data_IF_050347489986
#
_entry.id   IF_050347489986
#
_cell.length_a   1.000
_cell.length_b   1.000
_cell.length_c   1.000
_cell.angle_alpha   90.00
_cell.angle_beta   90.00
_cell.angle_gamma   90.00
#
_symmetry.space_group_name_H-M   'P 1'
#
loop_
_entity.id
_entity.type
_entity.pdbx_description
1 polymer ?
#
# COMPACT_ATOMS: atom_id res chain seq x y z
N UNK A 1 -30.19 -35.18 -36.77
CA UNK A 1 -28.67 -34.48 -36.63
C UNK A 1 -29.37 -32.74 -36.27
N UNK A 2 -30.77 -32.29 -37.21
CA UNK A 2 -31.09 -31.61 -36.65
C UNK A 2 -31.31 -31.18 -35.51
N UNK A 3 -32.11 -31.63 -34.45
CA UNK A 3 -32.62 -31.70 -33.50
C UNK A 3 -31.31 -31.22 -32.16
N UNK A 4 -30.11 -32.20 -32.48
CA UNK A 4 -29.31 -31.89 -31.85
C UNK A 4 -28.61 -30.82 -31.66
N UNK A 5 -28.34 -30.27 -32.40
CA UNK A 5 -28.35 -29.01 -32.79
C UNK A 5 -29.04 -27.75 -31.73
N UNK A 6 -29.95 -27.83 -32.33
CA UNK A 6 -31.11 -26.79 -31.81
C UNK A 6 -30.99 -26.84 -30.28
N UNK A 7 -31.09 -27.84 -29.70
CA UNK A 7 -30.62 -28.40 -28.15
C UNK A 7 -29.24 -27.68 -27.52
N UNK A 8 -28.07 -27.90 -28.60
CA UNK A 8 -26.96 -27.09 -27.96
C UNK A 8 -27.74 -25.73 -28.36
N UNK A 9 -27.76 -25.17 -28.96
CA UNK A 9 -27.86 -23.83 -29.44
C UNK A 9 -28.81 -22.94 -28.34
N UNK A 10 -30.45 -23.72 -27.99
CA UNK A 10 -30.59 -23.48 -26.68
C UNK A 10 -30.01 -23.39 -25.67
N UNK A 11 -29.20 -24.21 -25.17
CA UNK A 11 -28.63 -24.32 -23.73
C UNK A 11 -27.41 -22.98 -23.62
N UNK A 12 -26.46 -22.88 -24.88
CA UNK A 12 -25.78 -21.58 -25.17
C UNK A 12 -26.41 -20.05 -25.10
N UNK A 13 -27.68 -20.06 -25.34
CA UNK A 13 -28.73 -18.77 -24.88
C UNK A 13 -29.09 -18.69 -23.59
N UNK A 14 -28.49 -19.35 -22.61
CA UNK A 14 -29.20 -20.03 -20.92
C UNK A 14 -28.17 -19.57 -20.23
N UNK A 15 -26.52 -19.59 -20.27
CA UNK A 15 -25.65 -19.12 -19.78
C UNK A 15 -25.91 -17.58 -19.39
N UNK A 16 -25.84 -17.67 -18.24
CA UNK A 16 -26.14 -15.78 -17.84
C UNK A 16 -24.51 -15.49 -17.91
N UNK A 17 -25.10 -14.32 -18.24
CA UNK A 17 -23.28 -13.74 -18.51
C UNK A 17 -22.81 -13.49 -17.59
N UNK A 18 -21.33 -14.06 -17.08
CA UNK A 18 -20.74 -13.33 -15.97
C UNK A 18 -20.65 -12.24 -15.58
N UNK A 19 -21.34 -12.21 -14.21
CA UNK A 19 -21.53 -10.60 -13.28
C UNK A 19 -20.33 -10.20 -12.56
N UNK A 20 -19.28 -9.87 -12.85
CA UNK A 20 -18.35 -9.46 -11.76
C UNK A 20 -18.52 -8.54 -10.93
N UNK A 21 -19.99 -8.16 -10.68
CA UNK A 21 -20.52 -7.13 -9.48
C UNK A 21 -20.70 -7.91 -7.77
N UNK A 22 -20.70 -9.45 -8.18
CA UNK A 22 -20.58 -9.69 -7.11
C UNK A 22 -19.22 -10.15 -6.49
N UNK A 23 -18.38 -10.03 -7.12
CA UNK A 23 -17.10 -10.18 -6.80
C UNK A 23 -16.47 -8.53 -6.40
N UNK A 24 -17.07 -7.68 -7.18
CA UNK A 24 -16.75 -6.41 -6.37
C UNK A 24 -17.55 -5.71 -5.59
N UNK A 25 -18.44 -6.27 -5.19
CA UNK A 25 -18.83 -6.34 -4.01
C UNK A 25 -17.93 -6.49 -2.30
N UNK A 26 -17.26 -7.55 -3.08
CA UNK A 26 -16.73 -8.42 -1.65
C UNK A 26 -14.77 -8.31 -1.72
N UNK A 27 -14.81 -8.17 -2.35
CA UNK A 27 -13.25 -7.67 -3.00
C UNK A 27 -13.18 -5.98 -2.53
N UNK A 28 -12.29 -5.27 -1.68
CA UNK A 28 -11.84 -4.22 -2.14
C UNK A 28 -11.07 -3.98 -3.46
N UNK A 29 -10.55 -2.82 -3.95
CA UNK A 29 -10.29 -2.35 -5.24
C UNK A 29 -8.54 -2.27 -4.71
N UNK A 30 -7.64 -2.79 -5.32
CA UNK A 30 -6.06 -2.81 -5.42
C UNK A 30 -6.34 -1.51 -6.05
N UNK A 31 -5.36 -0.55 -5.38
CA UNK A 31 -4.95 0.49 -6.64
C UNK A 31 -3.37 0.42 -6.84
N UNK A 32 -2.26 -0.18 -6.06
CA UNK A 32 -0.96 -0.33 -5.87
C UNK A 32 -0.23 0.19 -5.16
N UNK A 33 -0.95 1.61 -4.95
CA UNK A 33 -0.47 2.81 -4.20
C UNK A 33 -0.50 3.00 -2.60
N UNK A 34 -1.02 2.27 -1.90
CA UNK A 34 -1.59 1.92 -0.42
C UNK A 34 -0.80 0.88 -0.12
N UNK A 35 -0.48 0.97 1.07
CA UNK A 35 0.23 -0.05 1.73
C UNK A 35 -0.79 -1.07 1.79
N UNK A 36 -1.58 -1.76 1.50
CA UNK A 36 -2.57 -2.87 1.10
C UNK A 36 -1.09 -4.02 0.67
N UNK A 37 -1.12 -5.46 1.18
CA UNK A 37 -0.10 -5.64 0.91
C UNK A 37 -0.62 -6.81 -0.39
N UNK A 38 0.22 -6.84 -1.05
CA UNK A 38 -0.71 -7.51 -2.70
C UNK A 38 -0.86 -8.55 -2.60
N UNK A 39 -0.03 -9.80 -1.60
CA UNK A 39 -0.56 -10.88 -0.99
C UNK A 39 -1.42 -11.47 -0.39
N UNK A 40 -1.70 -10.58 0.16
CA UNK A 40 -2.97 -10.61 1.37
C UNK A 40 -4.56 -10.07 0.30
N UNK A 41 -4.32 -9.21 -0.54
CA UNK A 41 -5.12 -8.71 -1.65
C UNK A 41 -5.58 -10.15 -2.20
N UNK A 42 -4.92 -10.63 -3.05
CA UNK A 42 -4.88 -11.71 -4.17
C UNK A 42 -5.25 -13.41 -3.09
N UNK A 43 -4.88 -13.39 -1.87
CA UNK A 43 -5.91 -13.70 -1.11
C UNK A 43 -7.13 -14.08 -1.30
N UNK A 44 -7.66 -13.18 -0.41
CA UNK A 44 -8.78 -12.72 -0.33
C UNK A 44 -9.95 -12.47 -1.81
N UNK A 45 -8.97 -12.44 -2.76
CA UNK A 45 -10.07 -12.50 -4.10
C UNK A 45 -10.18 -13.47 -4.67
N UNK A 46 -9.08 -14.62 -4.40
CA UNK A 46 -8.97 -16.06 -4.99
C UNK A 46 -9.83 -16.70 -3.62
N UNK A 47 -9.83 -16.36 -2.44
CA UNK A 47 -11.03 -16.68 -1.40
C UNK A 47 -12.20 -16.87 -2.05
N UNK A 48 -12.68 -15.53 -2.77
CA UNK A 48 -13.71 -14.88 -3.20
C UNK A 48 -14.16 -15.78 -4.61
N UNK A 49 -13.33 -15.78 -4.74
CA UNK A 49 -13.33 -16.47 -6.56
C UNK A 49 -14.06 -18.18 -6.15
N UNK A 50 -13.24 -18.63 -5.19
CA UNK A 50 -13.50 -20.39 -4.81
C UNK A 50 -14.93 -20.16 -4.42
N UNK A 51 -15.25 -19.34 -3.46
CA UNK A 51 -16.62 -19.07 -2.97
C UNK A 51 -17.68 -19.34 -4.01
N UNK A 52 -17.57 -18.24 -4.70
CA UNK A 52 -18.46 -17.63 -5.95
C UNK A 52 -18.27 -18.58 -7.29
N UNK A 53 -17.20 -19.58 -7.23
CA UNK A 53 -16.90 -20.51 -8.10
C UNK A 53 -16.91 -20.16 -9.54
N UNK A 54 -15.80 -19.11 -9.88
CA UNK A 54 -15.56 -18.14 -11.15
C UNK A 54 -14.88 -19.22 -11.69
N UNK A 55 -15.28 -19.19 -12.87
CA UNK A 55 -14.42 -19.78 -14.00
C UNK A 55 -13.30 -19.12 -14.20
N UNK A 56 -11.79 -19.24 -14.91
CA UNK A 56 -10.76 -18.98 -15.25
C UNK A 56 -11.05 -18.09 -16.11
N UNK A 57 -11.54 -17.55 -17.11
CA UNK A 57 -11.63 -16.50 -17.90
C UNK A 57 -12.36 -15.46 -17.21
N UNK A 58 -13.33 -15.71 -16.51
CA UNK A 58 -13.88 -14.67 -15.69
C UNK A 58 -13.56 -14.11 -14.41
N UNK A 59 -12.02 -14.64 -13.93
CA UNK A 59 -11.40 -14.54 -12.99
C UNK A 59 -10.39 -13.86 -13.18
N UNK A 60 -9.81 -13.74 -14.79
CA UNK A 60 -9.24 -12.96 -15.01
C UNK A 60 -9.70 -11.26 -15.10
N UNK A 61 -11.13 -11.24 -15.74
CA UNK A 61 -11.95 -10.38 -15.53
C UNK A 61 -12.34 -9.37 -14.71
N UNK A 62 -12.63 -10.13 -13.81
CA UNK A 62 -13.27 -9.70 -12.67
C UNK A 62 -11.82 -9.15 -11.82
N UNK A 63 -10.56 -9.69 -11.53
CA UNK A 63 -9.54 -8.72 -11.29
C UNK A 63 -8.93 -7.92 -11.71
N UNK A 64 -9.06 -7.77 -13.62
CA UNK A 64 -8.52 -6.74 -14.22
C UNK A 64 -9.78 -5.16 -13.78
N UNK A 65 -11.06 -5.63 -13.74
CA UNK A 65 -12.02 -4.82 -13.24
C UNK A 65 -11.81 -3.98 -11.27
N UNK A 66 -11.14 -4.93 -10.55
CA UNK A 66 -11.01 -4.64 -9.17
C UNK A 66 -9.47 -3.67 -9.23
N UNK A 67 -8.55 -3.65 -10.02
CA UNK A 67 -7.64 -3.15 -10.39
C UNK A 67 -8.06 -1.26 -10.62
N UNK A 68 -7.27 -0.30 -10.00
CA UNK A 68 -7.30 1.13 -9.80
C UNK A 68 -6.26 1.56 -9.48
N UNK A 69 -5.98 3.05 -10.07
CA UNK A 69 -4.60 3.65 -9.11
C UNK A 69 -3.59 3.41 -10.42
N UNK A 70 -2.44 2.83 -9.75
CA UNK A 70 -1.38 2.78 -10.63
C UNK A 70 -1.39 1.00 -10.89
N UNK A 71 -1.95 0.42 -10.50
CA UNK A 71 -2.39 -0.88 -10.85
C UNK A 71 -3.13 -0.79 -11.74
N UNK A 72 -3.66 -0.24 -12.18
CA UNK A 72 -5.20 0.37 -13.35
C UNK A 72 -3.64 0.19 -14.83
N UNK A 73 -3.10 1.42 -14.91
CA UNK A 73 -1.57 1.51 -15.11
C UNK A 73 -1.28 0.54 -16.10
N UNK A 74 -0.63 -0.32 -14.97
CA UNK A 74 0.20 -1.48 -14.96
C UNK A 74 -0.71 -2.45 -16.14
N UNK A 75 -2.19 -2.62 -15.64
CA UNK A 75 -3.02 -3.43 -16.23
C UNK A 75 -3.10 -3.07 -17.56
N UNK A 76 -2.82 -1.94 -18.36
CA UNK A 76 -3.51 -1.21 -19.64
C UNK A 76 -2.07 -1.88 -20.83
N UNK A 77 -0.78 -1.48 -19.98
CA UNK A 77 0.53 -1.29 -20.38
C UNK A 77 1.45 -2.97 -20.48
N UNK A 78 0.65 -3.65 -19.51
CA UNK A 78 0.90 -5.71 -19.34
C UNK A 78 -0.04 -6.35 -20.31
N UNK A 79 0.24 -6.86 -21.43
CA UNK A 79 0.00 -7.93 -22.14
C UNK A 79 -0.21 -9.06 -21.15
N UNK A 80 -1.28 -9.81 -20.73
CA UNK A 80 -1.99 -10.28 -19.59
C UNK A 80 -3.05 -11.96 -20.78
N UNK A 81 -2.27 -12.61 -20.38
CA UNK A 81 -2.95 -14.08 -21.09
C UNK A 81 -3.75 -14.89 -20.69
N UNK A 82 -3.74 -15.19 -19.31
CA UNK A 82 -4.39 -15.54 -18.04
C UNK A 82 -4.45 -15.15 -16.89
N UNK A 83 -5.44 -15.93 -15.74
CA UNK A 83 -4.90 -15.00 -14.33
C UNK A 83 -3.96 -15.22 -13.53
N UNK A 84 -2.84 -16.69 -14.41
CA UNK A 84 -1.59 -17.15 -13.63
C UNK A 84 -1.12 -16.42 -14.24
N UNK A 85 -0.25 -15.72 -15.38
CA UNK A 85 0.14 -14.89 -16.04
C UNK A 85 -0.10 -13.16 -15.19
N UNK A 86 -1.64 -13.07 -14.89
CA UNK A 86 -1.72 -11.93 -13.91
C UNK A 86 -1.07 -12.09 -12.63
N UNK A 87 -1.96 -13.14 -12.55
CA UNK A 87 -1.30 -13.16 -10.62
C UNK A 87 0.32 -12.83 -10.34
N UNK A 88 0.91 -13.98 -11.68
CA UNK A 88 2.70 -13.64 -11.35
C UNK A 88 3.39 -12.43 -11.69
N UNK A 89 2.70 -12.06 -12.73
CA UNK A 89 3.58 -10.64 -13.37
C UNK A 89 2.70 -9.43 -12.24
N UNK A 90 1.37 -9.49 -11.54
CA UNK A 90 1.38 -8.16 -10.79
C UNK A 90 1.87 -8.15 -8.91
N UNK A 91 2.37 -9.99 -8.95
CA UNK A 91 3.09 -9.70 -7.59
C UNK A 91 4.32 -9.64 -8.10
N UNK A 92 4.77 -9.32 -9.00
CA UNK A 92 6.13 -9.34 -9.54
C UNK A 92 6.60 -7.64 -9.36
N UNK A 93 5.47 -7.37 -9.93
CA UNK A 93 5.59 -5.51 -9.97
C UNK A 93 5.54 -4.91 -8.52
N UNK A 94 4.17 -5.55 -7.75
CA UNK A 94 3.77 -5.01 -6.64
C UNK A 94 4.35 -5.41 -5.36
N UNK A 95 5.31 -6.11 -5.59
CA UNK A 95 5.89 -6.92 -4.10
C UNK A 95 6.39 -6.24 -3.02
N UNK A 96 7.68 -4.81 -3.44
CA UNK A 96 8.03 -4.20 -3.11
C UNK A 96 7.30 -2.98 -2.01
N UNK A 97 6.16 -2.84 -2.10
CA UNK A 97 5.44 -2.16 -1.53
C UNK A 97 5.30 -2.04 0.00
N UNK A 98 5.64 -3.24 0.76
CA UNK A 98 6.17 -3.40 2.11
C UNK A 98 7.72 -2.46 2.15
N UNK A 99 7.85 -1.03 2.14
CA UNK A 99 8.95 -0.30 3.00
C UNK A 99 8.52 -0.05 4.58
N UNK A 100 9.49 -0.74 4.84
CA UNK A 100 9.25 -0.66 6.50
C UNK A 100 10.13 0.58 7.02
N UNK A 101 9.58 1.36 7.95
CA UNK A 101 10.45 2.48 8.47
C UNK A 101 11.44 2.49 8.65
N UNK A 102 12.26 1.27 9.02
CA UNK A 102 13.76 0.85 9.30
C UNK A 102 14.05 1.04 8.05
N UNK A 103 14.17 0.62 6.38
CA UNK A 103 14.36 1.28 4.90
C UNK A 103 14.48 2.33 5.04
N UNK A 104 13.06 2.85 5.51
CA UNK A 104 12.62 4.39 4.66
C UNK A 104 14.25 5.59 5.27
N UNK A 105 14.02 5.00 6.71
CA UNK A 105 15.26 5.72 7.78
C UNK A 105 16.50 5.47 7.43
N UNK A 106 16.64 4.74 6.64
CA UNK A 106 17.86 4.10 6.01
C UNK A 106 18.67 4.82 5.24
N UNK A 107 17.24 4.63 4.09
CA UNK A 107 17.71 5.73 2.82
C UNK A 107 17.74 6.99 3.25
N UNK A 108 16.63 7.72 3.79
CA UNK A 108 17.12 9.22 3.69
C UNK A 108 18.21 9.20 4.68
N UNK A 109 18.78 8.52 5.69
CA UNK A 109 20.03 8.67 6.52
C UNK A 109 21.11 8.68 5.65
N UNK A 110 20.84 8.06 4.34
CA UNK A 110 22.13 8.09 2.79
C UNK A 110 22.32 9.40 2.26
N UNK A 111 21.00 9.62 1.78
CA UNK A 111 20.50 11.15 1.23
C UNK A 111 21.00 11.79 1.87
N UNK A 112 21.83 12.45 3.61
CA UNK A 112 22.04 13.21 4.30
C UNK A 112 22.86 14.01 3.23
N UNK A 113 22.52 15.84 3.22
CA UNK A 113 22.80 16.68 2.72
C UNK A 113 24.10 17.11 3.78
N UNK A 114 25.48 16.55 2.93
CA UNK A 114 26.49 17.10 3.20
C UNK A 114 26.94 18.52 3.53
N UNK A 115 26.62 19.05 4.84
CA UNK A 115 26.14 20.64 5.11
C UNK A 115 27.14 21.70 4.55
N UNK A 116 27.53 21.12 3.07
CA UNK A 116 28.93 21.89 2.71
C UNK A 116 28.16 22.85 1.57
N UNK A 117 26.36 22.23 1.24
CA UNK A 117 26.76 23.66 0.07
C UNK A 117 25.09 24.35 0.26
N UNK A 118 24.18 23.99 1.48
CA UNK A 118 23.18 24.80 1.42
C UNK A 118 23.51 26.28 2.16
N UNK A 119 23.27 27.34 1.42
CA UNK A 119 23.04 28.45 1.70
C UNK A 119 21.62 28.60 2.80
N UNK A 120 22.25 28.42 4.58
CA UNK A 120 21.96 28.56 5.57
C UNK A 120 20.58 30.07 5.56
N UNK A 121 19.33 29.73 5.44
CA UNK A 121 18.50 30.93 5.57
C UNK A 121 19.31 31.77 6.90
N UNK A 122 19.03 33.20 6.49
CA UNK A 122 19.89 34.18 7.08
C UNK A 122 19.14 34.22 8.59
N UNK A 123 18.32 33.89 8.89
CA UNK A 123 18.05 33.86 10.53
C UNK A 123 18.08 33.17 11.55
N UNK A 124 19.15 32.26 11.23
CA UNK A 124 19.66 31.22 12.30
C UNK A 124 20.95 31.50 12.29
N UNK A 125 21.67 32.85 12.69
CA UNK A 125 23.16 33.22 13.38
C UNK A 125 22.69 32.99 14.75
N UNK A 126 23.63 32.28 15.73
CA UNK A 126 23.60 32.96 16.80
C UNK A 126 25.48 33.49 16.94
N UNK A 127 24.78 34.80 16.87
CA UNK A 127 25.57 35.62 17.51
C UNK A 127 26.95 35.37 18.83
N UNK A 128 27.83 35.10 18.07
CA UNK A 128 29.19 34.72 19.30
C UNK A 128 30.14 36.15 19.48
N UNK A 129 29.46 36.90 19.72
CA UNK A 129 30.39 37.53 20.56
C UNK A 129 30.14 38.91 21.73
N UNK A 130 30.10 38.39 22.85
CA UNK A 130 29.91 39.51 24.14
C UNK A 130 29.78 39.32 25.56
N UNK A 131 30.53 38.68 26.25
CA UNK A 131 30.14 38.44 27.84
C UNK A 131 30.08 39.87 28.47
N UNK A 132 29.24 40.32 29.02
CA UNK A 132 29.39 41.06 30.44
C UNK A 132 28.73 40.15 31.47
N UNK A 133 29.24 40.39 32.44
CA UNK A 133 29.17 39.82 34.05
C UNK A 133 27.32 39.74 34.35
N UNK A 134 27.88 38.90 35.71
CA UNK A 134 26.11 38.12 36.36
C UNK A 134 25.66 39.74 37.09
N UNK A 135 24.34 39.69 36.86
CA UNK A 135 23.13 39.86 37.94
C UNK A 135 22.10 39.72 37.15
N UNK A 136 20.68 39.22 39.04
CA UNK A 136 19.33 38.30 38.02
C UNK A 136 18.25 39.20 37.82
N UNK A 137 17.76 38.49 36.75
CA UNK A 137 16.41 39.11 36.65
C UNK A 137 15.58 38.40 35.26
N UNK A 138 14.70 38.06 34.85
CA UNK A 138 13.96 37.39 33.53
C UNK A 138 14.42 36.30 33.01
N UNK A 139 14.78 34.76 33.56
CA UNK A 139 14.58 34.14 33.02
C UNK A 139 13.04 34.50 32.43
N UNK A 140 12.92 34.28 30.96
CA UNK A 140 11.19 33.70 30.15
C UNK A 140 11.05 32.55 30.69
N UNK A 141 9.49 32.43 30.72
CA UNK A 141 8.49 31.08 30.71
C UNK A 141 8.45 30.90 29.37
N UNK A 142 8.98 29.16 29.91
CA UNK A 142 8.12 28.03 28.94
C UNK A 142 8.34 27.49 30.21
N UNK A 143 7.23 26.92 30.82
CA UNK A 143 6.66 26.13 31.33
C UNK A 143 6.88 24.54 30.65
N UNK A 144 7.42 23.89 31.59
CA UNK A 144 6.48 22.76 31.78
C UNK A 144 5.26 21.66 31.08
N UNK A 145 5.97 20.71 30.64
CA UNK A 145 5.66 19.24 30.63
C UNK A 145 6.38 18.53 31.17
N UNK A 146 6.18 18.11 32.70
CA UNK A 146 6.16 17.27 33.41
C UNK A 146 5.15 16.10 32.79
N UNK A 147 5.81 14.44 32.71
CA UNK A 147 5.85 13.42 33.42
C UNK A 147 5.81 12.35 32.51
N UNK A 148 6.19 11.02 33.14
CA UNK A 148 7.37 10.27 33.90
C UNK A 148 7.71 8.94 33.25
N UNK A 149 8.98 8.85 33.51
CA UNK A 149 10.10 7.73 33.33
C UNK A 149 9.38 6.49 34.25
N UNK A 150 8.92 5.47 33.91
CA UNK A 150 9.01 4.27 33.57
C UNK A 150 8.60 3.04 35.14
N UNK A 151 7.54 2.63 35.31
CA UNK A 151 7.80 1.43 36.03
C UNK A 151 9.14 0.62 36.18
N UNK A 152 9.28 -0.04 37.47
CA UNK A 152 9.70 -1.11 37.79
C UNK A 152 9.32 -1.50 39.11
N UNK A 153 7.90 -2.51 38.80
CA UNK A 153 8.24 -3.60 39.96
C UNK A 153 8.76 -3.81 39.81
N UNK A 154 9.25 -5.07 41.16
CA UNK A 154 9.57 -6.19 41.26
C UNK A 154 10.37 -6.82 42.61
N UNK A 155 9.81 -8.15 42.79
CA UNK A 155 9.27 -8.58 44.12
C UNK A 155 10.28 -9.35 44.98
N UNK A 156 10.20 -9.35 46.14
CA UNK A 156 10.67 -10.66 47.10
C UNK A 156 12.06 -10.47 47.67
N UNK A 157 12.44 -10.95 48.93
CA UNK A 157 11.99 -12.17 49.61
C UNK A 157 11.76 -11.12 51.07
#
# INVERSE_FOLDING_TARGET
MKAKIAELEGMIGQAKPFDATHVKALVQPFSGDDLMDIHTWLEKLEDTFRVLKVGKTEQLIAACGLLTGTAEVFRRITTLKDYDDFRTKLVEEFRYNKLTDETIVKELRKHTLKDSNLPMPKSCRPNRLHKPDPTPGRQCCYSMLLLPQQNDGKMEA
#
